data_IF_754071864431
#
_entry.id   IF_754071864431
#
_cell.length_a   1.000
_cell.length_b   1.000
_cell.length_c   1.000
_cell.angle_alpha   90.00
_cell.angle_beta   90.00
_cell.angle_gamma   90.00
#
_symmetry.space_group_name_H-M   'P 1'
#
loop_
_entity.id
_entity.type
_entity.pdbx_description
1 polymer ?
#
# COMPACT_ATOMS: atom_id res chain seq x y z
N UNK A 1 7.81 -22.14 -3.61
CA UNK A 1 8.36 -21.74 -5.15
C UNK A 1 9.81 -20.72 -5.45
N UNK A 2 10.99 -20.70 -6.32
CA UNK A 2 12.15 -20.05 -6.25
C UNK A 2 11.05 -18.62 -7.43
N UNK A 3 11.07 -17.95 -6.56
CA UNK A 3 10.54 -16.49 -7.76
C UNK A 3 11.69 -16.59 -8.86
N UNK A 4 13.07 -16.81 -8.65
CA UNK A 4 13.88 -16.44 -9.59
C UNK A 4 13.98 -17.70 -10.65
N UNK A 5 13.01 -18.60 -10.78
CA UNK A 5 13.05 -19.72 -12.00
C UNK A 5 12.01 -18.99 -13.27
N UNK A 6 11.82 -17.69 -12.49
CA UNK A 6 11.40 -17.28 -14.28
C UNK A 6 12.13 -16.15 -14.71
N UNK A 7 13.05 -16.30 -15.97
CA UNK A 7 14.15 -15.91 -16.35
C UNK A 7 14.07 -14.07 -16.16
N UNK A 8 12.60 -13.62 -16.59
CA UNK A 8 12.52 -12.22 -17.05
C UNK A 8 12.13 -11.37 -15.35
N UNK A 9 12.25 -12.38 -14.49
CA UNK A 9 12.16 -12.00 -13.35
C UNK A 9 13.32 -11.84 -12.51
N UNK A 10 14.11 -12.73 -12.58
CA UNK A 10 15.70 -13.25 -12.43
C UNK A 10 16.44 -12.05 -12.50
N UNK A 11 16.07 -11.42 -14.52
CA UNK A 11 17.17 -10.56 -15.05
C UNK A 11 16.88 -9.23 -14.43
N UNK A 12 15.54 -9.20 -13.95
CA UNK A 12 15.39 -7.50 -13.20
C UNK A 12 15.75 -7.63 -11.77
N UNK A 13 15.44 -8.93 -11.20
CA UNK A 13 15.90 -8.75 -10.07
C UNK A 13 17.59 -8.56 -9.24
N UNK A 14 18.54 -8.59 -10.60
CA UNK A 14 19.74 -8.91 -10.31
C UNK A 14 20.11 -7.00 -10.98
N UNK A 15 19.16 -6.62 -11.42
CA UNK A 15 19.56 -5.00 -11.73
C UNK A 15 18.86 -3.84 -10.81
N UNK A 16 17.51 -4.48 -10.70
CA UNK A 16 16.68 -3.33 -10.12
C UNK A 16 16.18 -4.20 -8.29
N UNK A 17 16.60 -3.54 -7.31
CA UNK A 17 16.17 -3.59 -5.98
C UNK A 17 14.90 -3.81 -5.67
N UNK A 18 14.66 -4.79 -5.29
CA UNK A 18 13.38 -5.45 -4.83
C UNK A 18 12.83 -4.92 -3.21
N UNK A 19 11.81 -4.22 -3.15
CA UNK A 19 11.07 -4.53 -1.71
C UNK A 19 9.88 -5.02 -1.11
N UNK A 20 9.89 -6.08 -0.98
CA UNK A 20 8.47 -6.86 -1.76
C UNK A 20 7.78 -6.70 -0.20
N UNK A 21 6.48 -6.97 0.14
CA UNK A 21 5.50 -7.08 0.82
C UNK A 21 4.36 -8.12 0.46
N UNK A 22 3.63 -9.19 1.06
CA UNK A 22 2.75 -10.31 0.93
C UNK A 22 1.37 -8.66 0.71
N UNK A 23 0.45 -9.77 -0.14
CA UNK A 23 -0.78 -10.15 0.10
C UNK A 23 -1.21 -11.66 0.47
N UNK A 24 -2.95 -11.63 0.31
CA UNK A 24 -3.29 -12.94 0.88
C UNK A 24 -2.89 -14.20 -0.08
N UNK A 25 -2.61 -13.93 -1.13
CA UNK A 25 -1.99 -15.20 -2.15
C UNK A 25 -0.96 -15.25 -2.01
N UNK A 26 0.07 -14.28 -1.08
CA UNK A 26 1.41 -15.17 -1.11
C UNK A 26 1.23 -15.46 0.90
N UNK A 27 0.09 -15.32 1.47
CA UNK A 27 0.13 -15.50 2.41
C UNK A 27 -0.23 -16.77 3.40
N UNK A 28 -1.50 -17.30 2.51
CA UNK A 28 -1.90 -18.59 1.47
C UNK A 28 -3.50 -18.73 1.57
N UNK A 29 -4.20 -17.93 2.22
CA UNK A 29 -5.55 -18.27 2.01
C UNK A 29 -6.45 -17.17 1.38
N UNK A 30 -7.21 -16.55 0.77
CA UNK A 30 -7.76 -15.72 0.42
C UNK A 30 -8.17 -14.91 1.47
N UNK A 31 -8.23 -13.42 1.47
CA UNK A 31 -8.58 -12.64 2.45
C UNK A 31 -7.94 -13.05 3.75
N UNK A 32 -7.74 -13.97 4.10
CA UNK A 32 -7.22 -14.73 5.90
C UNK A 32 -6.18 -13.94 6.77
N UNK A 33 -6.50 -13.60 7.74
CA UNK A 33 -6.00 -12.72 8.74
C UNK A 33 -5.12 -14.03 10.05
N UNK A 34 -5.22 -13.24 10.80
CA UNK A 34 -4.49 -13.90 12.08
C UNK A 34 -4.71 -15.63 12.09
N UNK A 35 -5.97 -16.07 11.92
CA UNK A 35 -6.63 -17.00 12.40
C UNK A 35 -6.06 -18.18 10.92
N UNK A 36 -5.59 -17.90 10.42
CA UNK A 36 -4.56 -18.72 9.41
C UNK A 36 -3.58 -18.93 9.67
N UNK A 37 -3.46 -20.99 9.97
CA UNK A 37 -2.82 -21.44 11.19
C UNK A 37 -1.31 -21.65 10.13
N UNK A 38 -1.14 -21.43 8.95
CA UNK A 38 -0.07 -21.81 8.35
C UNK A 38 0.93 -20.27 8.23
N UNK A 39 0.42 -19.13 8.72
CA UNK A 39 1.26 -17.84 9.06
C UNK A 39 2.78 -17.58 9.17
N UNK A 40 3.23 -18.62 10.63
CA UNK A 40 4.50 -18.16 10.73
C UNK A 40 5.27 -19.37 9.46
N UNK A 41 5.07 -20.24 8.88
CA UNK A 41 5.47 -21.10 7.96
C UNK A 41 5.36 -20.22 6.63
N UNK A 42 4.20 -19.13 6.00
CA UNK A 42 4.24 -18.64 5.17
C UNK A 42 5.48 -17.58 5.19
N UNK A 43 5.34 -16.66 6.46
CA UNK A 43 6.46 -15.63 6.49
C UNK A 43 7.94 -16.38 6.26
N UNK A 44 8.38 -17.32 6.77
CA UNK A 44 9.73 -18.65 6.65
C UNK A 44 9.10 -18.00 4.67
N UNK A 45 8.68 -18.99 3.92
CA UNK A 45 8.26 -18.97 2.69
C UNK A 45 8.52 -17.81 1.96
N UNK A 46 7.71 -16.52 2.63
CA UNK A 46 7.91 -15.05 2.19
C UNK A 46 10.13 -14.65 1.96
N UNK A 47 10.46 -14.73 2.74
CA UNK A 47 11.85 -14.39 3.11
C UNK A 47 12.65 -14.94 2.88
N UNK A 48 12.49 -16.39 2.36
CA UNK A 48 13.27 -17.25 1.17
C UNK A 48 12.97 -16.70 -0.29
N UNK A 49 11.69 -16.90 -0.18
CA UNK A 49 11.33 -16.53 -1.92
C UNK A 49 12.11 -15.38 -1.99
N UNK A 50 12.15 -14.31 -1.55
CA UNK A 50 12.64 -12.92 -1.63
C UNK A 50 14.21 -12.66 -1.30
N UNK A 51 14.85 -14.01 -0.98
CA UNK A 51 16.09 -14.14 -0.37
C UNK A 51 16.86 -12.93 0.80
N UNK A 52 16.12 -12.84 1.76
CA UNK A 52 16.09 -11.72 2.95
C UNK A 52 17.15 -12.26 3.55
N UNK A 53 18.63 -11.55 4.15
CA UNK A 53 19.37 -11.83 4.77
C UNK A 53 18.80 -12.55 5.73
N UNK A 54 19.99 -13.31 6.10
CA UNK A 54 19.36 -14.35 7.42
C UNK A 54 19.39 -13.46 8.77
N UNK A 55 20.24 -12.04 9.00
CA UNK A 55 19.82 -11.45 9.73
C UNK A 55 19.16 -10.23 10.05
N UNK A 56 18.61 -9.82 8.79
CA UNK A 56 16.97 -8.75 8.24
C UNK A 56 16.64 -8.68 9.28
N UNK A 57 16.16 -7.36 9.80
CA UNK A 57 15.39 -7.00 10.99
C UNK A 57 13.73 -7.72 11.45
N UNK A 58 13.43 -7.35 9.89
CA UNK A 58 12.01 -8.22 9.47
C UNK A 58 11.99 -9.80 10.26
N UNK A 59 12.84 -10.36 10.22
CA UNK A 59 12.90 -11.92 10.62
C UNK A 59 13.25 -12.11 12.40
N UNK A 60 13.31 -10.95 12.97
CA UNK A 60 13.07 -11.14 14.58
C UNK A 60 11.61 -10.58 15.34
N UNK A 61 10.67 -10.54 14.25
CA UNK A 61 9.07 -9.87 14.29
C UNK A 61 8.47 -10.45 14.13
N UNK A 62 7.06 -11.10 14.94
CA UNK A 62 5.86 -12.00 13.58
C UNK A 62 5.41 -11.08 12.71
N UNK A 63 5.12 -11.46 11.74
CA UNK A 63 4.78 -11.05 10.18
C UNK A 63 6.04 -11.04 9.76
N UNK A 64 5.61 -9.91 8.42
CA UNK A 64 6.67 -9.72 7.43
C UNK A 64 7.02 -8.21 6.97
N UNK A 65 6.51 -7.35 7.68
CA UNK A 65 6.87 -5.57 7.77
C UNK A 65 8.30 -5.47 8.26
N UNK A 66 8.10 -4.40 6.90
CA UNK A 66 9.94 -4.01 7.80
C UNK A 66 10.01 -2.34 6.69
N UNK A 67 11.12 -1.38 6.91
CA UNK A 67 11.90 -0.73 6.11
C UNK A 67 12.52 -0.22 5.62
N UNK A 68 12.79 0.21 4.30
CA UNK A 68 13.80 0.90 3.88
C UNK A 68 14.45 2.42 3.36
N UNK A 69 15.07 2.72 3.59
CA UNK A 69 15.80 4.06 3.91
C UNK A 69 16.82 4.24 2.51
N UNK A 70 16.68 4.87 1.32
CA UNK A 70 17.53 5.15 0.51
C UNK A 70 18.00 6.36 0.13
N UNK A 71 19.07 6.75 -1.16
CA UNK A 71 19.76 8.16 -1.17
C UNK A 71 19.85 9.00 -0.15
N UNK A 72 20.60 10.30 -0.47
CA UNK A 72 21.98 10.47 0.69
C UNK A 72 20.78 11.59 1.61
N UNK A 73 21.83 12.42 2.33
CA UNK A 73 20.69 13.44 3.22
C UNK A 73 20.32 14.40 2.28
N UNK A 74 19.03 14.98 2.55
CA UNK A 74 18.27 15.89 2.06
C UNK A 74 17.09 15.14 0.61
N UNK A 75 17.92 13.92 0.27
CA UNK A 75 17.11 13.39 -0.50
C UNK A 75 16.55 11.88 -0.38
N UNK A 76 16.49 11.67 0.44
CA UNK A 76 16.42 10.54 1.35
C UNK A 76 14.41 9.99 0.91
N UNK A 77 14.32 8.64 0.54
CA UNK A 77 12.79 8.08 0.60
C UNK A 77 13.47 6.95 1.08
N UNK A 78 12.20 6.81 2.32
CA UNK A 78 11.73 6.07 3.00
C UNK A 78 10.67 5.22 2.55
N UNK A 79 10.67 3.73 2.11
CA UNK A 79 9.76 2.61 1.97
C UNK A 79 9.70 2.23 3.25
N UNK A 80 7.99 2.41 4.02
CA UNK A 80 7.39 1.65 4.74
C UNK A 80 6.50 0.48 4.52
N UNK A 81 7.03 -0.58 4.70
CA UNK A 81 6.02 -2.32 4.26
C UNK A 81 5.80 -2.21 5.44
N UNK A 82 4.04 -2.39 5.36
CA UNK A 82 2.81 -2.65 6.23
C UNK A 82 2.75 -4.11 5.72
N UNK A 83 2.57 -5.21 6.31
CA UNK A 83 1.94 -6.69 6.78
C UNK A 83 0.21 -5.93 7.18
N UNK A 84 -0.50 -6.44 6.26
CA UNK A 84 -1.72 -6.54 6.56
C UNK A 84 -2.73 -7.48 6.58
N UNK A 85 -1.66 -8.74 6.88
CA UNK A 85 -2.15 -9.97 7.13
C UNK A 85 -2.16 -10.89 8.40
N UNK A 86 -0.63 -11.07 9.04
CA UNK A 86 -0.48 -11.53 10.34
C UNK A 86 -1.18 -11.35 11.32
N UNK A 87 -1.75 -9.94 11.54
CA UNK A 87 -2.22 -9.81 13.34
C UNK A 87 -3.33 -9.54 12.76
N UNK A 88 -3.88 -9.31 11.53
CA UNK A 88 -5.71 -8.81 11.13
C UNK A 88 -6.53 -9.61 11.79
N UNK A 89 -7.51 -8.77 12.27
CA UNK A 89 -8.91 -10.04 12.54
C UNK A 89 -9.63 -10.35 11.80
N UNK A 90 -9.95 -11.73 11.64
CA UNK A 90 -10.84 -12.55 10.58
C UNK A 90 -11.98 -11.77 10.12
N UNK A 91 -12.03 -11.79 9.29
CA UNK A 91 -13.14 -10.99 8.70
C UNK A 91 -14.04 -11.75 8.35
N UNK A 92 -15.56 -11.76 8.29
CA UNK A 92 -17.05 -12.12 7.98
C UNK A 92 -17.45 -11.82 6.14
N UNK A 93 -17.56 -12.39 6.01
CA UNK A 93 -18.96 -12.12 3.93
C UNK A 93 -20.22 -12.47 5.33
N UNK A 94 -20.89 -11.45 4.67
CA UNK A 94 -22.17 -11.43 4.84
C UNK A 94 -22.93 -10.97 3.39
N UNK A 95 -24.04 -11.63 3.20
CA UNK A 95 -25.02 -11.19 2.33
C UNK A 95 -25.48 -10.18 2.05
N UNK A 96 -25.68 -8.96 0.84
CA UNK A 96 -26.32 -7.98 0.98
C UNK A 96 -26.87 -7.78 -0.29
N UNK A 97 -28.11 -7.81 -0.78
CA UNK A 97 -28.62 -8.48 -2.00
C UNK A 97 -28.30 -9.42 -2.05
N UNK A 98 -27.83 -9.43 -3.62
CA UNK A 98 -27.11 -10.84 -4.51
C UNK A 98 -25.37 -10.83 -4.15
N UNK A 99 -25.02 -9.65 -3.44
CA UNK A 99 -23.87 -9.25 -3.03
C UNK A 99 -23.33 -9.99 -1.70
N UNK A 100 -21.54 -10.36 -1.65
CA UNK A 100 -21.02 -11.05 -0.66
C UNK A 100 -20.47 -9.30 -0.34
N UNK A 101 -20.27 -8.93 1.11
CA UNK A 101 -19.54 -8.05 0.91
C UNK A 101 -19.34 -8.09 2.99
N UNK A 102 -18.04 -8.00 3.14
CA UNK A 102 -17.48 -7.26 4.03
C UNK A 102 -18.02 -6.75 5.34
N UNK A 103 -18.82 -7.77 6.81
CA UNK A 103 -19.23 -7.13 7.90
C UNK A 103 -18.28 -6.06 8.40
N UNK A 104 -18.59 -4.96 8.71
CA UNK A 104 -17.82 -4.17 9.36
C UNK A 104 -16.97 -4.61 10.90
N UNK A 105 -15.95 -4.65 10.90
CA UNK A 105 -15.57 -5.77 12.18
C UNK A 105 -15.06 -4.70 13.56
N UNK A 106 -15.47 -4.85 14.35
CA UNK A 106 -15.74 -3.75 15.50
C UNK A 106 -15.41 -4.30 17.17
N UNK A 107 -14.58 -5.32 16.87
CA UNK A 107 -14.19 -5.76 18.71
C UNK A 107 -13.32 -4.97 19.24
N UNK A 108 -12.95 -5.09 20.49
CA UNK A 108 -12.00 -4.37 21.10
C UNK A 108 -10.58 -4.75 20.88
N UNK A 109 -10.81 -5.55 20.26
CA UNK A 109 -9.30 -6.46 19.60
C UNK A 109 -9.33 -6.92 18.28
N UNK A 110 -10.11 -5.90 17.84
CA UNK A 110 -10.18 -5.80 16.28
C UNK A 110 -9.15 -5.16 15.83
N UNK A 111 -7.95 -5.08 14.77
CA UNK A 111 -7.07 -4.70 14.39
C UNK A 111 -6.79 -4.86 13.22
N UNK A 112 -5.65 -4.15 12.24
CA UNK A 112 -4.78 -4.77 11.15
C UNK A 112 -3.41 -4.93 11.33
N UNK A 113 -3.07 -4.04 12.01
CA UNK A 113 -1.10 -3.96 12.46
C UNK A 113 -1.08 -4.67 13.26
N UNK A 114 -1.63 -4.89 14.48
CA UNK A 114 -1.50 -5.71 15.79
C UNK A 114 -0.57 -4.79 16.51
N UNK A 115 -0.91 -4.74 17.76
CA UNK A 115 -0.12 -3.47 18.78
C UNK A 115 1.54 -3.82 18.52
N UNK A 116 2.32 -4.73 18.20
CA UNK A 116 3.98 -4.57 17.94
C UNK A 116 4.08 -3.59 16.71
N UNK A 117 3.48 -4.41 15.54
CA UNK A 117 3.52 -3.75 14.56
C UNK A 117 3.11 -2.17 14.16
N UNK A 118 2.24 -1.39 15.27
CA UNK A 118 2.09 0.12 15.15
C UNK A 118 2.76 0.73 16.25
N UNK A 119 2.89 0.40 16.95
CA UNK A 119 4.20 0.51 17.82
C UNK A 119 5.73 0.88 16.59
N UNK A 120 5.87 -0.43 15.87
CA UNK A 120 6.74 -0.09 14.98
C UNK A 120 6.90 1.07 13.64
N UNK A 121 5.40 1.12 13.49
CA UNK A 121 5.07 2.03 12.61
C UNK A 121 5.22 3.94 13.01
N UNK A 122 4.88 3.73 14.25
CA UNK A 122 5.33 5.02 14.87
C UNK A 122 6.69 5.49 15.30
N UNK A 123 7.77 4.39 15.69
CA UNK A 123 8.78 4.65 15.19
C UNK A 123 9.47 4.60 13.82
N UNK A 124 8.73 3.98 13.03
CA UNK A 124 9.54 4.38 11.68
C UNK A 124 8.85 5.83 11.23
N UNK A 125 7.86 6.17 11.41
CA UNK A 125 7.88 7.78 10.78
C UNK A 125 8.91 8.41 11.65
N UNK A 126 9.28 8.76 12.76
CA UNK A 126 9.93 9.35 13.47
C UNK A 126 11.48 9.40 12.71
N UNK A 127 12.09 8.62 11.83
CA UNK A 127 13.18 8.59 11.17
C UNK A 127 13.38 9.39 10.02
N UNK A 128 14.27 10.03 9.61
CA UNK A 128 14.48 10.87 8.99
C UNK A 128 14.03 10.68 7.31
N UNK A 129 12.73 11.27 7.02
CA UNK A 129 13.38 10.89 5.12
C UNK A 129 12.09 12.34 4.68
N UNK A 130 12.78 12.76 3.27
CA UNK A 130 12.07 14.10 2.55
C UNK A 130 10.96 13.87 1.78
N UNK A 131 10.55 12.03 1.80
CA UNK A 131 9.41 11.83 0.76
C UNK A 131 9.81 9.91 1.48
N UNK A 132 8.08 9.58 1.84
CA UNK A 132 8.13 8.58 2.08
C UNK A 132 6.75 7.66 1.55
N UNK A 133 7.00 6.35 1.14
CA UNK A 133 6.29 5.97 0.81
C UNK A 133 5.23 4.69 1.91
N UNK A 134 4.15 4.67 2.23
CA UNK A 134 3.50 3.55 2.81
C UNK A 134 2.74 2.41 2.12
N UNK A 135 3.32 1.39 1.92
CA UNK A 135 2.45 0.26 1.54
C UNK A 135 2.26 -0.46 2.06
N UNK A 136 0.82 -0.60 1.23
CA UNK A 136 -0.21 -1.51 2.34
C UNK A 136 -1.15 -2.83 1.19
N UNK A 137 -1.42 -3.55 1.24
CA UNK A 137 -1.90 -4.08 0.62
C UNK A 137 -2.97 -4.59 -0.06
N UNK A 138 -3.89 -4.07 0.88
CA UNK A 138 -5.11 -3.25 0.14
C UNK A 138 -5.55 -1.87 0.66
N UNK A 139 -6.65 -1.63 0.08
CA UNK A 139 -7.08 0.12 0.23
C UNK A 139 -7.28 0.81 1.51
N UNK A 140 -6.97 1.82 1.57
CA UNK A 140 -6.74 2.74 3.08
C UNK A 140 -7.94 3.61 2.79
N UNK A 141 -8.00 4.44 1.19
CA UNK A 141 -8.67 5.95 1.14
C UNK A 141 -9.89 5.28 0.61
N UNK A 142 -9.95 4.40 -0.58
CA UNK A 142 -11.30 4.06 -0.83
C UNK A 142 -12.03 3.35 0.17
N UNK A 143 -13.32 3.70 0.36
CA UNK A 143 -13.99 3.06 1.31
C UNK A 143 -15.45 2.53 0.89
N UNK A 144 -15.67 2.88 -0.56
CA UNK A 144 -16.80 2.26 -0.96
C UNK A 144 -16.91 0.98 -1.44
N UNK A 145 -15.92 0.31 -2.42
CA UNK A 145 -15.94 -1.21 -2.75
C UNK A 145 -16.17 -1.81 -1.84
N UNK A 146 -16.54 -2.94 -2.32
CA UNK A 146 -16.94 -3.93 -1.30
C UNK A 146 -16.37 -4.90 -0.79
N UNK A 147 -15.12 -5.11 -1.39
CA UNK A 147 -13.88 -6.20 -1.41
C UNK A 147 -13.03 -5.45 0.34
N UNK A 148 -12.27 -6.62 0.50
CA UNK A 148 -11.43 -6.35 1.54
C UNK A 148 -10.59 -4.92 1.50
N UNK A 149 -10.30 -3.67 2.59
CA UNK A 149 -10.15 -2.77 2.90
C UNK A 149 -9.72 -2.31 3.89
N UNK A 150 -9.24 -1.50 4.37
CA UNK A 150 -9.06 -0.77 5.85
C UNK A 150 -10.27 -0.74 6.75
N UNK A 151 -11.06 0.09 5.47
CA UNK A 151 -12.28 0.57 6.42
C UNK A 151 -13.35 -0.71 6.87
N UNK A 152 -12.87 -1.86 6.27
CA UNK A 152 -13.53 -3.24 7.66
C UNK A 152 -13.05 -3.47 8.64
N UNK A 153 -12.12 -2.53 9.35
CA UNK A 153 -11.50 -2.10 10.71
C UNK A 153 -11.88 -1.13 10.68
N UNK A 154 -12.89 -0.21 10.66
CA UNK A 154 -13.01 1.19 11.14
C UNK A 154 -11.72 2.20 12.15
N UNK A 155 -11.38 1.66 13.02
CA UNK A 155 -10.86 2.14 14.25
C UNK A 155 -9.27 1.97 13.44
N UNK A 156 -8.59 1.03 13.06
CA UNK A 156 -7.72 1.01 12.21
C UNK A 156 -7.70 1.89 11.63
N UNK A 157 -8.54 2.27 10.47
CA UNK A 157 -8.18 3.38 9.52
C UNK A 157 -8.01 4.98 10.16
N UNK A 158 -9.09 4.52 11.33
CA UNK A 158 -9.26 6.63 12.11
C UNK A 158 -7.63 6.49 12.70
N UNK A 159 -7.19 5.17 13.34
CA UNK A 159 -5.79 5.21 14.08
C UNK A 159 -4.59 5.56 13.18
N UNK A 160 -4.69 5.22 11.76
CA UNK A 160 -3.69 5.57 11.03
C UNK A 160 -3.85 6.94 10.53
N UNK A 161 -5.10 7.66 10.35
CA UNK A 161 -4.95 8.97 9.90
C UNK A 161 -4.94 9.63 10.98
N UNK A 162 -4.95 9.35 12.00
CA UNK A 162 -4.50 10.01 13.62
C UNK A 162 -3.11 10.49 13.45
N UNK A 163 -2.44 9.51 13.40
CA UNK A 163 -0.82 9.17 13.65
C UNK A 163 -0.25 9.75 12.54
N UNK A 164 -1.11 9.65 11.09
CA UNK A 164 -0.10 10.24 10.23
C UNK A 164 -0.59 12.14 10.45
N UNK A 165 -1.72 12.43 10.99
CA UNK A 165 -1.91 13.93 11.56
C UNK A 165 -1.35 14.12 12.83
N UNK A 166 -0.53 13.64 13.51
CA UNK A 166 -0.11 14.07 14.64
C UNK A 166 1.11 13.70 14.46
N UNK A 167 1.89 12.66 13.63
CA UNK A 167 3.12 12.79 13.24
C UNK A 167 3.91 13.26 12.25
N UNK A 168 2.96 14.52 11.36
CA UNK A 168 3.48 15.42 10.43
C UNK A 168 4.29 14.76 10.12
N UNK A 169 4.14 13.85 9.09
CA UNK A 169 5.37 12.62 8.49
C UNK A 169 5.98 13.09 7.44
N UNK A 170 6.07 14.95 6.96
CA UNK A 170 6.05 15.30 5.46
C UNK A 170 5.59 14.73 4.33
N UNK A 171 6.05 14.91 3.07
CA UNK A 171 5.45 14.20 1.67
C UNK A 171 5.75 12.80 2.11
N UNK A 172 3.92 12.07 2.22
CA UNK A 172 3.74 10.69 2.05
C UNK A 172 2.83 10.79 0.94
N UNK A 173 2.90 9.77 0.54
CA UNK A 173 1.93 8.79 -0.32
C UNK A 173 1.77 7.44 -0.03
N UNK A 174 0.64 6.81 -0.13
CA UNK A 174 0.05 5.32 0.09
C UNK A 174 0.26 4.81 -1.73
N UNK A 175 0.75 3.50 -1.19
CA UNK A 175 0.32 2.41 -2.23
C UNK A 175 0.16 0.98 -2.50
N UNK A 176 -1.07 1.13 -2.79
CA UNK A 176 -1.99 -0.07 -2.96
C UNK A 176 -2.14 -1.17 -3.69
N UNK A 177 -2.20 -2.47 -3.48
CA UNK A 177 -2.38 -3.51 -4.51
C UNK A 177 -4.41 -3.86 -3.84
N UNK A 178 -4.12 -5.63 -4.24
CA UNK A 178 -5.11 -6.28 -4.24
C UNK A 178 -6.91 -6.15 -5.40
N UNK A 179 -7.16 -5.05 -5.96
CA UNK A 179 -8.04 -4.68 -6.60
C UNK A 179 -8.53 -4.89 -8.10
N UNK A 180 -7.36 -5.52 -8.82
CA UNK A 180 -7.24 -5.73 -9.76
C UNK A 180 -7.67 -4.65 -10.79
N UNK A 181 -7.42 -3.64 -10.50
CA UNK A 181 -7.50 -1.80 -10.94
C UNK A 181 -6.24 -1.48 -10.90
N UNK A 182 -6.50 -0.10 -11.57
CA UNK A 182 -5.62 1.54 -11.12
C UNK A 182 -6.48 2.42 -10.79
N UNK A 183 -6.12 3.03 -9.68
CA UNK A 183 -6.49 4.65 -9.36
C UNK A 183 -5.77 5.23 -8.39
N UNK A 184 -5.96 6.50 -8.54
CA UNK A 184 -5.79 7.49 -7.59
C UNK A 184 -6.45 7.77 -6.55
N UNK A 185 -7.01 7.48 -5.30
CA UNK A 185 -7.53 8.34 -4.53
C UNK A 185 -6.58 9.71 -3.33
N UNK A 186 -7.74 11.00 -3.40
CA UNK A 186 -7.09 11.70 -2.19
C UNK A 186 -8.01 12.00 -1.18
N UNK A 187 -7.79 12.16 -0.11
CA UNK A 187 -8.04 13.18 1.04
C UNK A 187 -7.37 13.86 1.11
N UNK A 188 -8.39 15.20 0.97
CA UNK A 188 -7.76 16.59 0.82
C UNK A 188 -7.13 17.60 2.50
N UNK A 189 -6.41 18.19 1.74
CA UNK A 189 -6.10 18.79 3.32
C UNK A 189 -7.26 19.57 4.23
N UNK A 190 -7.31 19.32 5.29
CA UNK A 190 -8.55 20.18 5.76
C UNK A 190 -10.10 19.67 5.26
N UNK A 191 -9.89 18.39 5.10
CA UNK A 191 -11.58 17.69 4.63
C UNK A 191 -12.33 17.13 6.09
N UNK A 192 -13.23 16.22 5.63
CA UNK A 192 -13.83 15.63 6.76
C UNK A 192 -12.69 14.63 7.73
N UNK A 193 -11.74 14.32 7.10
CA UNK A 193 -10.85 13.46 8.13
C UNK A 193 -9.67 14.68 8.65
N UNK A 194 -9.78 15.70 8.56
CA UNK A 194 -8.95 17.28 9.35
C UNK A 194 -7.71 16.81 9.12
N UNK A 195 -6.70 16.13 8.09
CA UNK A 195 -5.73 16.27 7.82
C UNK A 195 -4.94 17.80 7.59
N UNK A 196 -3.60 18.28 7.98
CA UNK A 196 -3.42 18.91 7.39
C UNK A 196 -2.47 19.42 6.08
N UNK A 197 -3.02 17.97 5.76
CA UNK A 197 -1.80 17.62 4.32
C UNK A 197 -2.96 16.60 3.54
N UNK A 198 -2.88 16.72 1.99
CA UNK A 198 -3.20 16.00 1.07
C UNK A 198 -2.62 14.59 1.16
N UNK A 199 -3.34 13.54 1.19
CA UNK A 199 -3.25 12.30 1.57
C UNK A 199 -3.98 11.40 -0.15
N UNK A 200 -2.60 10.99 -0.48
CA UNK A 200 -2.66 10.54 -1.86
C UNK A 200 -2.60 9.11 -1.73
N UNK A 201 -3.31 7.58 -2.15
CA UNK A 201 -3.36 6.84 -2.47
C UNK A 201 -3.11 6.48 -3.86
N UNK A 202 -2.13 5.52 -4.56
CA UNK A 202 -2.03 4.85 -5.65
C UNK A 202 -2.23 3.47 -5.59
N UNK A 203 -3.77 3.19 -6.16
CA UNK A 203 -3.60 1.51 -6.10
C UNK A 203 -3.68 0.81 -7.50
N UNK A 204 -2.74 -0.12 -7.24
CA UNK A 204 -2.20 -0.62 -9.02
C UNK A 204 -2.13 -2.38 -8.90
N UNK A 205 -2.86 -2.99 -8.92
CA UNK A 205 -2.86 -4.32 -9.10
C UNK A 205 -3.25 -5.12 -10.06
N UNK A 206 -3.06 -4.64 -11.31
CA UNK A 206 -3.56 -5.36 -12.58
C UNK A 206 -2.18 -5.87 -13.11
N UNK A 207 -1.59 -6.69 -13.00
CA UNK A 207 -0.45 -6.64 -13.82
C UNK A 207 -0.42 -7.70 -14.46
N UNK A 208 -1.64 -8.90 -13.83
CA UNK A 208 -1.98 -10.10 -14.90
C UNK A 208 -2.56 -10.16 -14.71
N UNK A 209 -3.69 -10.14 -13.72
CA UNK A 209 -5.22 -10.22 -14.13
C UNK A 209 -5.84 -8.93 -13.71
N UNK A 210 -6.84 -8.67 -14.46
CA UNK A 210 -7.38 -7.16 -14.16
C UNK A 210 -8.66 -7.24 -14.44
N UNK A 211 -9.87 -6.03 -13.98
CA UNK A 211 -11.04 -5.94 -14.65
C UNK A 211 -11.71 -6.06 -13.68
N UNK A 212 -11.22 -5.56 -12.08
CA UNK A 212 -12.52 -5.50 -11.34
C UNK A 212 -13.66 -4.57 -11.51
N UNK A 213 -14.63 -4.55 -10.92
CA UNK A 213 -15.97 -3.79 -10.97
C UNK A 213 -15.49 -2.20 -10.76
N UNK A 214 -15.99 -1.24 -11.81
CA UNK A 214 -15.74 0.24 -11.60
C UNK A 214 -16.83 0.80 -10.08
N UNK A 215 -15.98 0.23 -9.36
CA UNK A 215 -17.11 0.53 -7.89
C UNK A 215 -16.78 2.54 -7.37
N UNK A 216 -17.92 3.08 -7.30
CA UNK A 216 -17.58 4.05 -6.90
C UNK A 216 -16.51 5.02 -5.95
N UNK A 217 -15.70 5.77 -5.87
CA UNK A 217 -15.35 6.26 -4.95
C UNK A 217 -15.58 7.71 -4.91
N UNK A 218 -16.11 8.54 -4.41
CA UNK A 218 -15.92 10.25 -4.38
C UNK A 218 -14.83 10.94 -4.11
N UNK A 219 -13.87 9.95 -3.44
CA UNK A 219 -12.27 10.40 -2.81
C UNK A 219 -11.00 9.93 -4.55
N UNK A 220 -11.90 9.54 -5.24
CA UNK A 220 -11.13 9.21 -6.78
C UNK A 220 -10.90 10.71 -7.25
N UNK A 221 -9.24 10.86 -7.79
CA UNK A 221 -8.98 11.95 -8.65
C UNK A 221 -9.76 11.29 -10.03
N UNK A 222 -10.46 12.32 -10.59
CA UNK A 222 -10.61 12.42 -11.95
C UNK A 222 -9.72 11.73 -12.95
N UNK A 223 -10.28 11.14 -13.96
CA UNK A 223 -9.39 10.75 -15.15
C UNK A 223 -8.11 9.64 -14.48
N UNK A 224 -8.02 9.09 -13.78
CA UNK A 224 -6.98 8.31 -12.79
C UNK A 224 -7.60 6.54 -12.54
N UNK A 225 -8.65 6.28 -12.79
CA UNK A 225 -9.16 4.84 -13.21
C UNK A 225 -8.88 4.30 -14.24
N UNK A 226 -8.37 2.76 -14.39
CA UNK A 226 -8.33 1.75 -14.95
C UNK A 226 -8.56 0.77 -14.87
N UNK A 227 -9.31 -0.17 -16.00
CA UNK A 227 -9.24 -1.71 -15.36
C UNK A 227 -8.52 -2.80 -16.69
N UNK A 228 -7.68 -1.78 -17.20
CA UNK A 228 -6.79 -2.59 -18.25
C UNK A 228 -5.73 -3.38 -17.20
N UNK A 229 -5.03 -4.23 -17.74
CA UNK A 229 -3.44 -4.62 -17.17
C UNK A 229 -2.45 -3.44 -16.96
N UNK A 230 -1.98 -3.74 -15.61
CA UNK A 230 -1.29 -2.07 -15.14
C UNK A 230 -0.64 -2.37 -14.19
N UNK A 231 0.64 -1.13 -14.43
CA UNK A 231 1.90 -1.46 -13.14
C UNK A 231 1.67 -0.05 -12.96
N UNK A 232 2.23 -0.12 -12.30
CA UNK A 232 2.53 1.87 -11.33
C UNK A 232 3.94 2.11 -12.22
N UNK A 233 4.50 3.78 -11.74
CA UNK A 233 5.38 4.63 -12.31
C UNK A 233 5.43 5.83 -11.39
N UNK A 234 6.72 5.52 -10.75
CA UNK A 234 6.78 7.31 -9.46
C UNK A 234 8.25 7.70 -10.11
N UNK A 235 7.72 8.67 -10.87
CA UNK A 235 9.23 9.74 -11.57
C UNK A 235 9.36 10.72 -10.26
N UNK A 236 10.22 10.82 -9.69
CA UNK A 236 10.88 11.43 -8.27
C UNK A 236 12.07 12.76 -8.69
N UNK A 237 11.44 14.03 -9.02
CA UNK A 237 12.30 14.87 -9.11
C UNK A 237 12.56 15.96 -8.10
N UNK A 238 13.74 15.87 -7.32
CA UNK A 238 14.43 16.62 -6.49
C UNK A 238 14.08 18.16 -6.40
N UNK A 239 13.62 18.78 -5.90
CA UNK A 239 13.20 20.45 -5.83
C UNK A 239 14.42 21.05 -4.89
N UNK A 240 14.37 22.47 -4.92
CA UNK A 240 15.19 22.73 -3.56
C UNK A 240 14.70 22.68 -2.07
N UNK A 241 13.45 22.04 -1.27
CA UNK A 241 12.70 21.92 -0.79
C UNK A 241 12.21 20.54 -0.49
N UNK A 242 10.99 20.20 -1.58
CA UNK A 242 10.65 19.25 -1.10
C UNK A 242 10.34 18.57 -2.99
N UNK A 243 10.18 17.37 -2.88
CA UNK A 243 10.26 16.92 -4.00
C UNK A 243 8.96 16.70 -4.90
N UNK A 244 8.98 17.07 -6.37
CA UNK A 244 8.06 16.58 -7.00
C UNK A 244 7.88 15.59 -7.61
N UNK A 245 6.93 14.79 -7.55
CA UNK A 245 6.58 13.20 -7.85
C UNK A 245 5.18 13.04 -8.79
N UNK A 246 5.84 12.28 -9.56
CA UNK A 246 4.62 11.99 -10.50
C UNK A 246 4.35 10.43 -10.30
N UNK A 247 2.74 10.68 -10.26
CA UNK A 247 2.57 9.26 -10.03
C UNK A 247 2.06 8.72 -11.40
N UNK A 248 2.10 7.40 -12.03
CA UNK A 248 1.89 6.90 -13.34
C UNK A 248 1.53 5.75 -13.18
N UNK A 249 0.42 5.15 -14.19
CA UNK A 249 -0.52 3.89 -13.83
C UNK A 249 -0.34 3.62 -15.93
N UNK A 250 0.53 2.67 -16.13
CA UNK A 250 1.06 2.44 -17.23
C UNK A 250 0.28 0.96 -18.11
N UNK A 251 0.36 0.54 -19.19
CA UNK A 251 0.19 -0.72 -19.59
C UNK A 251 1.12 -0.95 -20.53
N UNK A 252 1.32 -2.35 -20.61
CA UNK A 252 2.17 -3.16 -21.04
C UNK A 252 1.91 -3.47 -22.80
N UNK A 253 0.62 -2.97 -23.18
CA UNK A 253 0.32 -2.90 -24.23
C UNK A 253 0.96 -2.00 -25.31
N UNK A 254 1.37 -2.72 -26.01
CA UNK A 254 2.57 -1.56 -27.56
C UNK A 254 1.44 -0.39 -27.78
N UNK A 255 1.52 0.90 -27.59
CA UNK A 255 0.76 1.95 -28.75
C UNK A 255 -0.23 2.64 -27.71
N UNK A 256 -0.33 2.17 -26.00
CA UNK A 256 -1.14 2.55 -25.49
C UNK A 256 0.38 2.94 -24.13
N UNK A 257 0.76 3.75 -24.10
CA UNK A 257 1.85 4.02 -22.77
C UNK A 257 1.84 4.36 -21.44
N UNK A 258 0.57 5.12 -21.37
CA UNK A 258 -0.05 5.55 -19.84
C UNK A 258 -1.70 5.59 -20.56
N UNK A 259 -1.92 5.53 -18.58
CA UNK A 259 -3.63 5.77 -18.93
C UNK A 259 -3.66 6.49 -17.84
N UNK A 260 -3.18 7.31 -17.18
CA UNK A 260 -3.26 8.40 -16.15
C UNK A 260 -1.96 8.43 -15.15
N UNK A 261 -2.08 9.62 -15.41
CA UNK A 261 -0.83 10.60 -14.84
C UNK A 261 -1.25 11.40 -13.54
N UNK A 262 -1.00 11.51 -12.54
CA UNK A 262 -1.22 12.73 -11.64
C UNK A 262 -0.09 13.22 -10.99
N UNK A 263 0.36 14.21 -11.21
CA UNK A 263 1.96 14.87 -10.62
C UNK A 263 1.27 15.53 -9.50
N UNK A 264 2.29 15.64 -8.40
CA UNK A 264 2.25 15.96 -7.31
C UNK A 264 3.58 16.59 -6.58
N UNK A 265 3.11 18.01 -6.94
CA UNK A 265 4.06 19.09 -6.00
C UNK A 265 4.18 19.62 -4.69
N UNK A 266 5.14 19.38 -3.96
CA UNK A 266 4.76 19.14 -1.90
C UNK A 266 5.55 20.42 -1.87
N UNK A 267 6.27 21.63 -2.60
CA UNK A 267 6.82 22.55 -2.63
C UNK A 267 5.25 23.78 -2.86
N UNK A 268 4.05 23.49 -3.31
CA UNK A 268 2.63 23.71 -3.56
C UNK A 268 2.35 23.32 -2.34
N UNK A 269 0.74 24.35 -2.20
CA UNK A 269 -0.05 23.14 -1.44
C UNK A 269 -0.09 22.86 -2.39
N UNK A 270 -1.14 20.81 -2.55
CA UNK A 270 -0.80 20.28 -3.50
C UNK A 270 -2.67 20.21 -4.25
N UNK A 271 -1.95 21.51 -5.40
CA UNK A 271 -2.64 21.60 -6.95
C UNK A 271 -3.15 20.75 -7.62
N UNK A 272 -3.92 19.95 -7.99
CA UNK A 272 -4.01 19.08 -9.13
C UNK A 272 -4.21 19.72 -10.16
N UNK A 273 -3.14 19.79 -10.98
CA UNK A 273 -3.41 20.01 -12.79
C UNK A 273 -4.26 19.15 -13.53
#
# INVERSE_FOLDING_TARGET
RHLNIQPDYAALAKTVPIIPIWDDHDYGLNDAGREYKMKEESAQLFFEAFNFPKNHEAKKTPGVYHSRIVGPNGKRVQFIMLDTRYFRSPLKKIKEGKRKVYQIEKGPDATILGKVQWKWLEAQLRKAAELRFIVSSIQIINTEHRFEKWSNIPQERTKLLKLLKDSSPGPTIILSGDRHLAEVCRIRANGKENLPFDLYEMTCSGMTHAGAPNDPSHLRVPGTYSREVNYGLIDINWGEKKPKVTLSVKTPKAGKNTLSITSLDFNKYPTLK
#
